data_IF_805634762306
#
_entry.id   IF_805634762306
#
_cell.length_a   1.000
_cell.length_b   1.000
_cell.length_c   1.000
_cell.angle_alpha   90.00
_cell.angle_beta   90.00
_cell.angle_gamma   90.00
#
_symmetry.space_group_name_H-M   'P 1'
#
loop_
_entity.id
_entity.type
_entity.pdbx_description
1 polymer ?
2 non-polymer ?
3 non-polymer ?
4 water ?
#
# COMPACT_ATOMS: atom_id res chain seq x y z
N UNK A 2 20.76 0.78 -22.81
CA UNK A 2 20.62 1.69 -23.96
C UNK A 2 19.18 1.81 -24.46
N UNK A 3 18.22 1.35 -23.64
CA UNK A 3 16.81 1.55 -23.96
C UNK A 3 16.44 3.01 -23.75
N UNK A 4 15.71 3.58 -24.71
CA UNK A 4 15.38 4.99 -24.61
C UNK A 4 14.31 5.18 -23.54
N UNK A 5 14.23 6.41 -23.03
CA UNK A 5 13.16 6.72 -22.09
C UNK A 5 11.82 6.60 -22.79
N UNK A 6 11.75 7.00 -24.07
CA UNK A 6 10.49 6.88 -24.81
C UNK A 6 10.02 5.43 -24.83
N UNK A 7 10.94 4.48 -25.01
CA UNK A 7 10.54 3.08 -25.07
C UNK A 7 10.12 2.57 -23.69
N UNK A 8 10.81 2.97 -22.62
CA UNK A 8 10.35 2.57 -21.28
C UNK A 8 8.96 3.12 -21.03
N UNK A 9 8.75 4.41 -21.37
CA UNK A 9 7.45 5.01 -21.12
C UNK A 9 6.37 4.30 -21.93
N UNK A 10 6.66 3.94 -23.18
CA UNK A 10 5.67 3.27 -24.01
C UNK A 10 5.37 1.87 -23.48
N UNK A 11 6.42 1.16 -23.06
CA UNK A 11 6.21 -0.20 -22.52
C UNK A 11 5.37 -0.17 -21.26
N UNK A 12 5.72 0.70 -20.31
CA UNK A 12 4.95 0.66 -19.04
C UNK A 12 3.51 1.13 -19.29
N UNK A 13 3.32 2.17 -20.10
CA UNK A 13 1.97 2.56 -20.47
C UNK A 13 1.19 1.37 -21.04
N UNK A 14 1.84 0.55 -21.88
CA UNK A 14 1.12 -0.57 -22.53
C UNK A 14 0.66 -1.60 -21.50
N UNK A 15 1.38 -1.73 -20.37
CA UNK A 15 0.93 -2.70 -19.35
C UNK A 15 -0.41 -2.29 -18.77
N UNK A 16 -0.60 -1.01 -18.51
CA UNK A 16 -1.89 -0.53 -18.03
C UNK A 16 -2.95 -0.59 -19.12
N UNK A 17 -2.58 -0.21 -20.34
CA UNK A 17 -3.54 -0.28 -21.45
C UNK A 17 -4.03 -1.70 -21.62
N UNK A 18 -3.12 -2.67 -21.63
CA UNK A 18 -3.54 -4.02 -21.97
C UNK A 18 -4.39 -4.63 -20.87
N UNK A 19 -4.20 -4.18 -19.62
CA UNK A 19 -5.08 -4.56 -18.51
C UNK A 19 -6.41 -3.84 -18.54
N UNK A 20 -6.65 -2.98 -19.52
CA UNK A 20 -7.93 -2.29 -19.66
C UNK A 20 -8.27 -1.43 -18.45
N UNK A 21 -7.26 -0.77 -17.90
CA UNK A 21 -7.44 0.04 -16.71
C UNK A 21 -6.82 1.40 -16.99
N UNK A 22 -6.89 2.26 -15.99
CA UNK A 22 -6.23 3.55 -16.02
C UNK A 22 -5.39 3.64 -14.75
N UNK A 23 -4.11 3.94 -14.90
CA UNK A 23 -3.31 3.98 -13.70
C UNK A 23 -1.95 4.62 -13.91
N UNK A 24 -1.23 4.73 -12.81
CA UNK A 24 0.11 5.28 -12.79
C UNK A 24 0.97 4.40 -11.90
N UNK A 25 2.28 4.41 -12.15
CA UNK A 25 3.21 3.89 -11.16
C UNK A 25 4.29 4.95 -10.98
N UNK A 26 4.53 5.33 -9.72
CA UNK A 26 5.57 6.31 -9.37
C UNK A 26 6.76 5.55 -8.82
N UNK A 27 7.95 5.86 -9.31
CA UNK A 27 9.18 5.24 -8.85
C UNK A 27 10.03 6.34 -8.24
N UNK A 28 10.72 6.05 -7.16
CA UNK A 28 11.57 7.06 -6.55
C UNK A 28 12.99 6.51 -6.46
N UNK A 29 13.95 7.27 -6.99
CA UNK A 29 15.36 6.89 -6.94
C UNK A 29 16.09 8.02 -6.23
N UNK A 30 16.55 7.75 -5.02
CA UNK A 30 17.06 8.83 -4.20
C UNK A 30 15.94 9.79 -3.91
N UNK A 31 16.13 11.05 -4.31
CA UNK A 31 15.10 12.06 -4.12
C UNK A 31 14.23 12.26 -5.36
N UNK A 32 14.52 11.58 -6.49
CA UNK A 32 13.89 11.89 -7.78
C UNK A 32 12.72 10.97 -8.05
N UNK A 33 11.57 11.56 -8.32
CA UNK A 33 10.37 10.82 -8.70
C UNK A 33 10.31 10.67 -10.22
N UNK A 34 9.87 9.50 -10.65
CA UNK A 34 9.56 9.23 -12.04
C UNK A 34 8.15 8.68 -12.12
N UNK A 35 7.39 9.11 -13.12
CA UNK A 35 5.98 8.77 -13.21
C UNK A 35 5.74 8.08 -14.55
N UNK A 36 5.19 6.88 -14.49
CA UNK A 36 4.91 6.09 -15.67
C UNK A 36 3.46 5.60 -15.63
N UNK A 37 2.98 5.08 -16.77
CA UNK A 37 1.65 4.46 -16.80
C UNK A 37 0.83 5.08 -17.92
N UNK A 38 -0.48 4.87 -17.86
CA UNK A 38 -1.35 5.38 -18.93
C UNK A 38 -2.31 6.46 -18.47
N UNK A 39 -2.16 6.98 -17.23
CA UNK A 39 -3.01 8.07 -16.76
C UNK A 39 -2.18 8.87 -15.75
N UNK A 40 -1.20 9.61 -16.28
CA UNK A 40 -0.19 10.22 -15.42
C UNK A 40 -0.77 11.24 -14.43
N UNK A 41 -1.88 11.89 -14.79
CA UNK A 41 -2.48 12.89 -13.93
C UNK A 41 -2.96 12.32 -12.60
N UNK A 42 -3.07 10.99 -12.49
CA UNK A 42 -3.43 10.41 -11.20
C UNK A 42 -2.35 10.63 -10.15
N UNK A 43 -1.12 10.98 -10.55
CA UNK A 43 -0.01 11.04 -9.60
C UNK A 43 -0.28 11.93 -8.40
N UNK A 44 -0.92 13.11 -8.59
CA UNK A 44 -1.15 14.05 -7.49
C UNK A 44 -2.63 14.16 -7.13
N UNK A 45 -3.45 13.16 -7.50
CA UNK A 45 -4.84 13.10 -7.07
C UNK A 45 -4.97 12.23 -5.82
N UNK A 46 -5.95 12.58 -5.00
CA UNK A 46 -6.21 11.89 -3.73
C UNK A 46 -7.18 10.73 -3.93
N UNK A 47 -6.86 9.60 -3.30
CA UNK A 47 -7.72 8.42 -3.25
C UNK A 47 -7.73 7.86 -1.84
N UNK A 48 -8.75 7.08 -1.49
CA UNK A 48 -8.67 6.42 -0.18
C UNK A 48 -7.49 5.48 -0.17
N UNK A 49 -6.80 5.33 0.96
CA UNK A 49 -5.64 4.44 0.97
C UNK A 49 -6.03 2.98 0.94
N UNK A 50 -7.27 2.68 1.31
CA UNK A 50 -7.70 1.29 1.43
C UNK A 50 -6.68 0.51 2.26
N UNK A 51 -6.40 -0.74 1.90
CA UNK A 51 -5.57 -1.56 2.80
C UNK A 51 -4.10 -1.14 2.84
N UNK A 52 -3.65 -0.19 1.98
CA UNK A 52 -2.30 0.31 2.23
C UNK A 52 -2.17 0.94 3.61
N UNK A 53 -3.28 1.40 4.20
CA UNK A 53 -3.23 1.98 5.53
C UNK A 53 -2.79 0.94 6.57
N UNK A 55 -0.17 -0.72 6.73
CA UNK A 55 1.20 -0.42 7.12
C UNK A 55 1.28 0.55 8.28
N UNK A 56 0.53 1.63 8.19
CA UNK A 56 0.57 2.63 9.27
C UNK A 56 -0.23 2.18 10.50
N UNK A 57 -1.36 1.50 10.29
CA UNK A 57 -2.10 0.95 11.41
C UNK A 57 -1.18 0.08 12.26
N UNK A 58 -0.43 -0.82 11.60
CA UNK A 58 0.45 -1.72 12.33
C UNK A 58 1.54 -0.95 13.08
N UNK A 59 2.17 0.04 12.42
CA UNK A 59 3.15 0.86 13.11
C UNK A 59 2.56 1.51 14.34
N UNK A 60 1.38 2.13 14.21
CA UNK A 60 0.74 2.79 15.33
C UNK A 60 0.42 1.80 16.44
N UNK A 61 -0.14 0.63 16.08
CA UNK A 61 -0.56 -0.29 17.14
C UNK A 61 0.64 -0.88 17.87
N UNK A 62 1.72 -1.18 17.14
CA UNK A 62 2.89 -1.73 17.83
C UNK A 62 3.54 -0.67 18.70
N UNK A 63 3.75 0.52 18.13
CA UNK A 63 4.45 1.57 18.88
C UNK A 63 3.73 1.88 20.18
N UNK A 64 2.40 1.84 20.18
CA UNK A 64 1.57 2.21 21.29
C UNK A 64 1.14 0.99 22.11
N UNK A 65 1.79 -0.16 21.91
CA UNK A 65 1.58 -1.34 22.76
C UNK A 65 0.14 -1.85 22.71
N UNK A 66 -0.50 -1.71 21.54
CA UNK A 66 -1.84 -2.24 21.38
C UNK A 66 -1.84 -3.67 20.87
N UNK A 67 -0.67 -4.19 20.48
CA UNK A 67 -0.50 -5.56 20.03
C UNK A 67 1.00 -5.84 20.04
N UNK A 68 1.35 -7.12 19.98
CA UNK A 68 2.72 -7.57 19.76
C UNK A 68 2.77 -8.30 18.44
N UNK A 69 4.00 -8.57 17.93
CA UNK A 69 4.08 -9.24 16.63
C UNK A 69 3.73 -10.71 16.69
N UNK A 70 3.73 -11.31 17.88
CA UNK A 70 3.36 -12.71 17.99
C UNK A 70 1.93 -12.91 18.47
N UNK A 71 1.23 -11.86 18.85
CA UNK A 71 -0.14 -12.01 19.34
C UNK A 71 -1.02 -12.61 18.25
N UNK A 72 -1.84 -13.58 18.62
CA UNK A 72 -2.74 -14.22 17.68
C UNK A 72 -4.13 -13.61 17.91
N UNK A 73 -4.63 -12.92 16.88
CA UNK A 73 -5.98 -12.37 16.86
C UNK A 73 -6.91 -13.51 16.47
N UNK A 74 -7.74 -13.95 17.42
CA UNK A 74 -8.60 -15.10 17.15
C UNK A 74 -9.80 -14.72 16.29
N UNK A 75 -10.10 -15.55 15.31
CA UNK A 75 -11.34 -15.39 14.56
C UNK A 75 -12.52 -15.57 15.49
N UNK A 76 -13.50 -14.67 15.42
CA UNK A 76 -14.62 -14.70 16.36
C UNK A 76 -15.68 -15.71 15.96
N UNK A 77 -15.46 -16.44 14.88
CA UNK A 77 -16.41 -17.45 14.47
C UNK A 77 -17.54 -16.96 13.60
N UNK A 78 -17.61 -15.66 13.34
CA UNK A 78 -18.62 -15.14 12.43
C UNK A 78 -18.18 -15.24 10.96
N UNK A 79 -19.16 -15.37 10.08
CA UNK A 79 -18.85 -15.46 8.66
C UNK A 79 -18.17 -14.17 8.23
N UNK A 80 -17.10 -14.31 7.48
CA UNK A 80 -16.36 -13.17 6.96
C UNK A 80 -16.70 -12.97 5.51
N UNK A 81 -16.33 -11.80 4.99
CA UNK A 81 -16.61 -11.52 3.60
C UNK A 81 -15.91 -12.54 2.71
N UNK A 82 -14.72 -12.98 3.10
CA UNK A 82 -13.92 -13.97 2.42
C UNK A 82 -13.58 -15.10 3.37
N UNK A 83 -13.72 -16.35 2.95
CA UNK A 83 -13.39 -17.47 3.86
C UNK A 83 -11.95 -17.53 4.31
N UNK A 84 -11.00 -16.98 3.55
CA UNK A 84 -9.62 -17.04 3.99
C UNK A 84 -9.38 -16.19 5.25
N UNK A 85 -10.31 -15.31 5.60
CA UNK A 85 -10.18 -14.55 6.84
C UNK A 85 -10.77 -15.28 8.06
N UNK A 86 -11.35 -16.45 7.87
CA UNK A 86 -12.00 -17.19 8.97
C UNK A 86 -10.97 -18.05 9.72
N UNK A 87 -9.98 -17.38 10.26
CA UNK A 87 -8.90 -18.06 10.93
C UNK A 87 -8.17 -17.08 11.82
N UNK A 88 -7.38 -17.64 12.71
CA UNK A 88 -6.62 -16.91 13.70
C UNK A 88 -5.31 -16.43 13.10
N UNK A 89 -4.92 -15.19 13.41
CA UNK A 89 -3.85 -14.55 12.63
C UNK A 89 -3.03 -13.63 13.52
N UNK A 90 -1.71 -13.60 13.27
CA UNK A 90 -0.89 -12.48 13.76
C UNK A 90 -1.08 -11.27 12.85
N UNK A 91 -0.52 -10.12 13.28
CA UNK A 91 -0.58 -8.92 12.43
C UNK A 91 0.08 -9.18 11.10
N UNK A 92 1.17 -9.95 11.08
CA UNK A 92 1.87 -10.22 9.83
C UNK A 92 1.08 -11.08 8.89
N UNK A 93 0.42 -12.12 9.44
CA UNK A 93 -0.44 -12.94 8.60
C UNK A 93 -1.62 -12.13 8.10
N UNK A 94 -2.18 -11.26 8.96
CA UNK A 94 -3.28 -10.41 8.53
C UNK A 94 -2.81 -9.42 7.46
N UNK A 95 -1.56 -8.97 7.53
CA UNK A 95 -1.04 -8.08 6.49
C UNK A 95 -1.08 -8.80 5.15
N UNK A 96 -0.60 -10.05 5.14
CA UNK A 96 -0.48 -10.80 3.90
C UNK A 96 -1.86 -11.17 3.34
N UNK A 97 -2.85 -11.44 4.20
CA UNK A 97 -4.17 -11.73 3.72
C UNK A 97 -5.04 -10.48 3.55
N UNK A 98 -4.52 -9.31 3.87
CA UNK A 98 -5.29 -8.07 3.94
C UNK A 98 -6.57 -8.26 4.75
N UNK A 99 -6.41 -8.86 5.94
CA UNK A 99 -7.54 -9.22 6.78
C UNK A 99 -8.04 -7.99 7.53
N UNK A 100 -8.98 -7.29 6.87
CA UNK A 100 -9.64 -6.11 7.42
C UNK A 100 -10.08 -6.31 8.87
N UNK A 101 -10.75 -7.41 9.22
CA UNK A 101 -11.27 -7.50 10.61
C UNK A 101 -10.19 -7.42 11.66
N UNK A 102 -9.01 -7.98 11.38
CA UNK A 102 -7.96 -7.92 12.37
C UNK A 102 -7.50 -6.48 12.55
N UNK A 103 -7.33 -5.78 11.43
CA UNK A 103 -6.87 -4.39 11.54
C UNK A 103 -7.95 -3.45 12.06
N UNK A 104 -9.23 -3.81 11.91
CA UNK A 104 -10.32 -3.09 12.56
C UNK A 104 -10.26 -3.28 14.08
N UNK A 105 -9.95 -4.49 14.54
CA UNK A 105 -9.73 -4.71 15.97
C UNK A 105 -8.56 -3.89 16.47
N UNK A 106 -7.43 -3.90 15.72
CA UNK A 106 -6.30 -3.09 16.15
C UNK A 106 -6.69 -1.62 16.22
N UNK A 107 -7.40 -1.11 15.20
CA UNK A 107 -7.81 0.30 15.23
C UNK A 107 -8.71 0.61 16.42
N UNK A 108 -9.62 -0.31 16.75
CA UNK A 108 -10.46 -0.09 17.93
C UNK A 108 -9.66 -0.09 19.24
N UNK A 109 -8.59 -0.89 19.32
CA UNK A 109 -7.76 -0.86 20.53
C UNK A 109 -7.06 0.48 20.63
N UNK A 110 -6.57 0.99 19.49
CA UNK A 110 -5.91 2.28 19.50
C UNK A 110 -6.88 3.39 19.89
N UNK A 111 -8.09 3.36 19.34
CA UNK A 111 -9.13 4.32 19.64
C UNK A 111 -9.01 5.60 18.82
N UNK A 112 -10.14 6.29 18.68
CA UNK A 112 -10.20 7.44 17.78
C UNK A 112 -9.19 8.52 18.15
N UNK A 113 -9.14 8.91 19.42
CA UNK A 113 -8.30 10.03 19.81
C UNK A 113 -6.84 9.78 19.48
N UNK A 114 -6.31 8.63 19.89
CA UNK A 114 -4.92 8.33 19.65
C UNK A 114 -4.65 8.11 18.17
N UNK A 115 -5.58 7.41 17.48
CA UNK A 115 -5.41 7.19 16.04
C UNK A 115 -5.26 8.54 15.33
N UNK A 116 -6.14 9.49 15.64
CA UNK A 116 -6.10 10.78 14.95
C UNK A 116 -4.82 11.50 15.28
N UNK A 117 -4.43 11.47 16.56
CA UNK A 117 -3.17 12.11 16.92
C UNK A 117 -1.99 11.49 16.18
N UNK A 118 -1.98 10.15 16.05
CA UNK A 118 -0.84 9.51 15.42
C UNK A 118 -0.84 9.71 13.91
N UNK A 119 -2.03 9.71 13.28
CA UNK A 119 -2.08 9.93 11.83
C UNK A 119 -1.65 11.34 11.51
N UNK A 120 -2.08 12.30 12.35
CA UNK A 120 -1.58 13.67 12.24
C UNK A 120 -0.08 13.76 12.48
N UNK A 121 0.42 13.06 13.50
CA UNK A 121 1.84 13.12 13.83
C UNK A 121 2.72 12.62 12.69
N UNK A 122 2.24 11.61 11.96
CA UNK A 122 2.99 11.09 10.84
C UNK A 122 2.73 11.93 9.58
N UNK A 123 1.67 12.72 9.60
CA UNK A 123 1.28 13.53 8.45
C UNK A 123 1.00 12.70 7.19
N UNK A 124 0.14 11.69 7.38
CA UNK A 124 -0.19 10.75 6.32
C UNK A 124 -1.35 11.26 5.49
N UNK A 125 -1.10 11.46 4.18
CA UNK A 125 -2.19 11.89 3.30
C UNK A 125 -2.79 13.21 3.76
N UNK A 126 -4.12 13.32 3.66
CA UNK A 126 -4.82 14.51 4.15
C UNK A 126 -4.97 14.54 5.66
N UNK A 127 -4.51 13.50 6.34
CA UNK A 127 -4.43 13.39 7.80
C UNK A 127 -5.79 13.31 8.50
N UNK A 128 -6.92 13.27 7.79
CA UNK A 128 -8.24 13.34 8.42
C UNK A 128 -8.83 11.95 8.57
N UNK A 129 -9.09 11.54 9.82
CA UNK A 129 -9.73 10.23 10.01
C UNK A 129 -11.21 10.33 10.37
N UNK A 130 -11.75 11.54 10.55
CA UNK A 130 -13.18 11.62 10.82
C UNK A 130 -13.53 11.05 12.20
N UNK A 131 -14.73 10.49 12.30
CA UNK A 131 -15.31 10.08 13.58
C UNK A 131 -15.44 8.58 13.77
N UNK A 132 -15.11 7.76 12.78
CA UNK A 132 -15.28 6.31 12.87
C UNK A 132 -13.91 5.65 12.80
N UNK A 133 -13.42 5.18 13.96
CA UNK A 133 -12.05 4.67 14.04
C UNK A 133 -11.86 3.40 13.22
N UNK A 134 -12.92 2.67 12.87
CA UNK A 134 -12.80 1.37 12.23
C UNK A 134 -13.03 1.37 10.72
N UNK A 135 -13.22 2.53 10.06
CA UNK A 135 -13.43 2.41 8.61
C UNK A 135 -12.88 3.59 7.80
N UNK A 136 -12.15 4.50 8.43
CA UNK A 136 -11.79 5.76 7.80
C UNK A 136 -10.85 5.57 6.64
N UNK A 137 -10.15 4.44 6.58
CA UNK A 137 -9.23 4.19 5.47
C UNK A 137 -9.91 3.49 4.30
N UNK A 138 -11.19 3.12 4.46
CA UNK A 138 -11.93 2.33 3.49
C UNK A 138 -12.88 3.20 2.70
N UNK A 139 -13.53 4.16 3.36
CA UNK A 139 -14.62 4.91 2.73
C UNK A 139 -14.39 6.40 2.86
N UNK A 140 -13.20 6.79 3.29
CA UNK A 140 -12.95 8.16 3.65
C UNK A 140 -13.26 8.38 5.12
N UNK A 141 -12.94 9.58 5.66
CA UNK A 141 -12.47 10.73 4.87
C UNK A 141 -10.98 10.75 4.57
N UNK A 142 -10.21 9.77 5.07
CA UNK A 142 -8.77 9.77 4.83
C UNK A 142 -8.49 9.52 3.36
N UNK A 143 -7.62 10.35 2.78
CA UNK A 143 -7.20 10.21 1.39
C UNK A 143 -5.71 10.54 1.27
N UNK A 144 -5.12 10.07 0.18
CA UNK A 144 -3.68 10.19 -0.03
C UNK A 144 -3.41 10.10 -1.52
N UNK A 145 -2.36 10.82 -1.98
CA UNK A 145 -2.03 10.70 -3.40
C UNK A 145 -0.95 9.65 -3.66
N UNK A 146 -0.80 9.20 -4.91
CA UNK A 146 0.30 8.28 -5.19
C UNK A 146 1.66 8.86 -4.87
N UNK A 147 1.90 10.17 -5.09
CA UNK A 147 3.18 10.77 -4.69
C UNK A 147 3.38 10.62 -3.19
N UNK A 148 2.32 10.89 -2.41
CA UNK A 148 2.40 10.74 -0.94
C UNK A 148 2.67 9.28 -0.55
N UNK A 149 2.03 8.33 -1.25
CA UNK A 149 2.26 6.92 -0.94
C UNK A 149 3.69 6.51 -1.22
N UNK A 150 4.24 6.91 -2.38
CA UNK A 150 5.64 6.52 -2.62
C UNK A 150 6.57 7.21 -1.63
N UNK A 151 6.27 8.45 -1.20
CA UNK A 151 7.12 9.10 -0.20
C UNK A 151 6.98 8.44 1.16
N UNK A 152 5.79 7.93 1.50
CA UNK A 152 5.65 7.17 2.73
C UNK A 152 6.45 5.88 2.66
N UNK A 153 6.37 5.17 1.53
CA UNK A 153 7.18 3.97 1.34
C UNK A 153 8.67 4.29 1.44
N UNK A 154 9.10 5.41 0.86
CA UNK A 154 10.51 5.80 0.97
C UNK A 154 10.89 6.01 2.43
N UNK A 155 10.03 6.70 3.19
CA UNK A 155 10.32 6.92 4.61
C UNK A 155 10.42 5.58 5.36
N UNK A 156 9.43 4.69 5.17
CA UNK A 156 9.47 3.42 5.89
C UNK A 156 10.69 2.60 5.51
N UNK A 157 10.99 2.51 4.20
CA UNK A 157 12.12 1.70 3.74
C UNK A 157 13.42 2.16 4.39
N UNK A 158 13.55 3.46 4.66
CA UNK A 158 14.77 4.03 5.22
C UNK A 158 14.66 4.33 6.70
N UNK A 159 13.67 3.77 7.39
CA UNK A 159 13.49 3.99 8.83
C UNK A 159 13.35 5.45 9.21
N UNK A 160 12.75 6.28 8.35
CA UNK A 160 12.62 7.69 8.62
C UNK A 160 11.30 8.09 9.23
N UNK A 161 10.32 7.19 9.35
CA UNK A 161 9.08 7.58 10.01
C UNK A 161 9.32 7.78 11.51
N UNK A 162 8.48 8.56 12.17
CA UNK A 162 8.66 8.87 13.60
C UNK A 162 8.17 7.76 14.52
N UNK A 163 8.80 6.59 14.38
CA UNK A 163 8.55 5.44 15.25
C UNK A 163 9.90 4.87 15.60
N UNK A 164 9.95 4.07 16.67
CA UNK A 164 11.18 3.36 16.98
C UNK A 164 11.67 2.59 15.77
N UNK A 165 13.00 2.50 15.63
CA UNK A 165 13.59 1.65 14.62
C UNK A 165 13.03 0.24 14.65
N UNK A 166 12.91 -0.33 15.86
CA UNK A 166 12.41 -1.70 15.99
C UNK A 166 10.98 -1.83 15.48
N UNK A 167 10.13 -0.83 15.75
CA UNK A 167 8.75 -0.86 15.25
C UNK A 167 8.76 -0.88 13.73
N UNK A 168 9.61 -0.07 13.11
CA UNK A 168 9.61 -0.02 11.66
C UNK A 168 10.15 -1.31 11.09
N UNK A 169 11.18 -1.89 11.72
CA UNK A 169 11.70 -3.15 11.22
C UNK A 169 10.66 -4.27 11.34
N UNK A 170 9.90 -4.27 12.44
CA UNK A 170 8.89 -5.32 12.59
C UNK A 170 7.83 -5.22 11.52
N UNK A 171 7.39 -3.99 11.20
CA UNK A 171 6.36 -3.87 10.15
C UNK A 171 6.96 -4.21 8.80
N UNK A 172 8.19 -3.79 8.53
CA UNK A 172 8.79 -4.11 7.24
C UNK A 172 8.89 -5.62 7.02
N UNK A 173 9.15 -6.36 8.08
CA UNK A 173 9.22 -7.82 7.94
C UNK A 173 7.86 -8.37 7.46
N UNK A 174 6.77 -7.73 7.83
CA UNK A 174 5.46 -8.23 7.44
C UNK A 174 5.16 -8.00 5.97
N UNK A 175 5.99 -7.22 5.26
CA UNK A 175 5.66 -6.74 3.92
C UNK A 175 6.40 -7.44 2.80
N UNK A 176 7.24 -8.43 3.11
CA UNK A 176 7.98 -9.12 2.07
C UNK A 176 7.00 -9.95 1.23
N UNK A 177 6.85 -9.61 -0.06
CA UNK A 177 5.91 -10.31 -0.92
C UNK A 177 6.58 -11.08 -2.04
N UNK A 178 7.82 -10.80 -2.39
CA UNK A 178 8.41 -11.51 -3.51
C UNK A 178 9.92 -11.42 -3.45
N UNK A 179 10.57 -12.49 -3.88
CA UNK A 179 12.03 -12.54 -4.01
C UNK A 179 12.34 -12.93 -5.44
N UNK A 180 13.09 -12.07 -6.14
CA UNK A 180 13.37 -12.19 -7.57
C UNK A 180 14.87 -12.10 -7.73
N UNK A 181 15.48 -13.14 -8.29
CA UNK A 181 16.93 -13.26 -8.33
C UNK A 181 17.54 -12.89 -6.98
N UNK A 182 18.23 -11.75 -6.90
CA UNK A 182 18.74 -11.27 -5.62
C UNK A 182 17.95 -10.12 -5.02
N UNK A 183 16.82 -9.74 -5.62
CA UNK A 183 16.06 -8.60 -5.13
C UNK A 183 14.95 -9.07 -4.21
N UNK A 184 14.53 -8.18 -3.33
CA UNK A 184 13.37 -8.42 -2.47
C UNK A 184 12.36 -7.30 -2.68
N UNK A 185 11.10 -7.67 -2.84
CA UNK A 185 10.03 -6.69 -2.99
C UNK A 185 9.20 -6.70 -1.72
N UNK A 186 9.13 -5.54 -1.07
CA UNK A 186 8.31 -5.29 0.10
C UNK A 186 7.16 -4.39 -0.37
N UNK A 187 5.92 -4.80 -0.11
CA UNK A 187 4.84 -3.93 -0.55
C UNK A 187 3.54 -4.33 0.13
N UNK A 188 2.58 -3.41 0.11
CA UNK A 188 1.21 -3.67 0.55
C UNK A 188 0.22 -3.31 -0.55
N UNK A 189 -0.68 -4.24 -0.86
CA UNK A 189 -1.73 -3.98 -1.81
C UNK A 189 -2.89 -3.23 -1.16
N UNK A 190 -3.72 -2.65 -2.03
CA UNK A 190 -4.96 -2.04 -1.57
C UNK A 190 -6.00 -2.22 -2.64
N UNK A 191 -7.24 -2.35 -2.21
CA UNK A 191 -8.35 -2.47 -3.16
C UNK A 191 -9.51 -1.82 -2.44
N UNK A 192 -9.88 -0.62 -2.86
CA UNK A 192 -10.94 0.10 -2.17
C UNK A 192 -12.26 -0.20 -2.81
N UNK A 193 -12.95 -1.18 -2.24
CA UNK A 193 -14.19 -1.70 -2.78
C UNK A 193 -15.34 -0.71 -2.61
N UNK A 194 -16.33 -0.87 -3.48
CA UNK A 194 -17.44 0.03 -3.57
C UNK A 194 -18.18 -0.31 -4.83
N UNK A 195 -18.95 0.64 -5.35
CA UNK A 195 -19.46 0.45 -6.70
C UNK A 195 -18.25 0.43 -7.62
N UNK A 196 -18.11 -0.64 -8.39
CA UNK A 196 -17.03 -0.71 -9.37
C UNK A 196 -17.09 0.55 -10.23
N UNK A 197 -15.93 1.13 -10.61
CA UNK A 197 -14.55 0.73 -10.32
C UNK A 197 -14.04 1.26 -9.00
N UNK A 198 -13.21 0.47 -8.32
CA UNK A 198 -12.60 0.76 -7.03
C UNK A 198 -11.13 1.09 -7.25
N UNK A 199 -10.53 1.82 -6.30
CA UNK A 199 -9.10 2.15 -6.42
C UNK A 199 -8.30 0.91 -6.10
N UNK A 200 -7.22 0.70 -6.83
CA UNK A 200 -6.26 -0.36 -6.56
C UNK A 200 -4.89 0.25 -6.33
N UNK A 201 -4.15 -0.33 -5.38
CA UNK A 201 -2.83 0.16 -5.00
C UNK A 201 -1.87 -1.01 -4.86
N UNK A 202 -0.58 -0.73 -5.11
CA UNK A 202 0.49 -1.59 -4.59
C UNK A 202 1.66 -0.66 -4.28
N UNK A 203 1.99 -0.52 -3.00
CA UNK A 203 2.95 0.49 -2.59
C UNK A 203 4.05 -0.20 -1.79
N UNK A 204 5.30 0.11 -2.10
CA UNK A 204 6.34 -0.58 -1.37
C UNK A 204 7.70 -0.17 -1.89
N UNK A 205 8.65 -1.10 -1.87
CA UNK A 205 9.98 -0.79 -2.39
C UNK A 205 10.67 -2.08 -2.77
N UNK A 206 11.67 -1.95 -3.65
CA UNK A 206 12.54 -3.05 -4.00
C UNK A 206 13.82 -2.86 -3.21
N UNK A 207 14.27 -3.90 -2.52
CA UNK A 207 15.60 -3.88 -1.91
C UNK A 207 16.51 -4.69 -2.82
N UNK A 208 17.45 -4.02 -3.47
CA UNK A 208 18.36 -4.68 -4.39
C UNK A 208 19.47 -5.37 -3.61
N UNK A 209 20.16 -6.28 -4.29
CA UNK A 209 21.15 -7.13 -3.61
C UNK A 209 22.24 -6.28 -2.96
N UNK A 210 22.61 -5.18 -3.60
CA UNK A 210 23.58 -4.26 -3.05
C UNK A 210 23.03 -3.44 -1.88
N UNK A 211 21.74 -3.56 -1.58
CA UNK A 211 21.15 -2.85 -0.46
C UNK A 211 20.45 -1.55 -0.82
N UNK A 212 20.52 -1.11 -2.07
CA UNK A 212 19.79 0.10 -2.43
C UNK A 212 18.29 -0.19 -2.42
N UNK A 213 17.50 0.79 -1.95
CA UNK A 213 16.05 0.65 -1.88
C UNK A 213 15.37 1.60 -2.84
N UNK A 214 14.51 1.07 -3.69
CA UNK A 214 13.81 1.83 -4.72
C UNK A 214 12.31 1.75 -4.43
N UNK A 215 11.73 2.79 -3.85
CA UNK A 215 10.28 2.80 -3.57
C UNK A 215 9.46 2.98 -4.83
N UNK A 216 8.23 2.49 -4.74
CA UNK A 216 7.28 2.65 -5.83
C UNK A 216 5.88 2.72 -5.25
N UNK A 217 4.97 3.28 -6.04
CA UNK A 217 3.55 3.21 -5.72
C UNK A 217 2.78 3.10 -7.02
N UNK A 218 2.07 1.98 -7.18
CA UNK A 218 1.15 1.79 -8.28
C UNK A 218 -0.26 2.14 -7.81
N UNK A 219 -1.00 2.87 -8.65
CA UNK A 219 -2.36 3.29 -8.36
C UNK A 219 -3.15 3.13 -9.65
N UNK A 220 -4.25 2.37 -9.60
CA UNK A 220 -5.04 2.17 -10.80
C UNK A 220 -6.51 2.03 -10.41
N UNK A 221 -7.31 1.86 -11.45
CA UNK A 221 -8.76 1.67 -11.25
C UNK A 221 -9.06 0.18 -11.40
N UNK A 222 -9.60 -0.44 -10.34
CA UNK A 222 -10.08 -1.82 -10.40
C UNK A 222 -11.47 -1.87 -11.02
N UNK A 223 -11.61 -2.65 -12.08
CA UNK A 223 -12.80 -2.69 -12.92
C UNK A 223 -13.52 -3.98 -12.63
N UNK A 224 -14.72 -4.10 -13.22
CA UNK A 224 -15.56 -5.27 -13.01
C UNK A 224 -14.81 -6.53 -13.40
N UNK A 225 -14.67 -7.45 -12.46
CA UNK A 225 -14.07 -8.73 -12.76
C UNK A 225 -12.57 -8.73 -13.00
N UNK A 226 -11.86 -7.68 -12.60
CA UNK A 226 -10.40 -7.75 -12.63
C UNK A 226 -9.89 -8.59 -11.48
N UNK A 227 -8.74 -9.21 -11.68
CA UNK A 227 -8.06 -9.96 -10.63
C UNK A 227 -7.12 -9.02 -9.87
N UNK A 228 -7.06 -9.20 -8.54
CA UNK A 228 -6.13 -8.40 -7.75
C UNK A 228 -4.69 -8.56 -8.20
N UNK A 229 -4.36 -9.71 -8.79
CA UNK A 229 -2.98 -9.95 -9.18
C UNK A 229 -2.54 -9.05 -10.31
N UNK A 230 -3.47 -8.39 -11.03
CA UNK A 230 -3.03 -7.41 -12.02
C UNK A 230 -2.17 -6.31 -11.40
N UNK A 231 -2.45 -5.92 -10.15
CA UNK A 231 -1.62 -4.90 -9.51
C UNK A 231 -0.19 -5.38 -9.42
N UNK A 232 0.01 -6.62 -8.94
CA UNK A 232 1.34 -7.19 -8.84
C UNK A 232 1.98 -7.38 -10.20
N UNK A 233 1.20 -7.89 -11.17
CA UNK A 233 1.76 -8.18 -12.50
C UNK A 233 2.23 -6.90 -13.19
N UNK A 234 1.41 -5.85 -13.20
CA UNK A 234 1.86 -4.59 -13.80
C UNK A 234 3.08 -4.05 -13.06
N UNK A 235 3.08 -4.10 -11.73
CA UNK A 235 4.21 -3.59 -10.98
C UNK A 235 5.48 -4.34 -11.33
N UNK A 236 5.43 -5.67 -11.29
CA UNK A 236 6.66 -6.42 -11.54
C UNK A 236 7.16 -6.21 -12.96
N UNK A 237 6.25 -6.20 -13.94
CA UNK A 237 6.66 -5.96 -15.33
C UNK A 237 7.30 -4.58 -15.46
N UNK A 238 6.76 -3.58 -14.77
CA UNK A 238 7.30 -2.22 -14.86
C UNK A 238 8.69 -2.15 -14.23
N UNK A 239 8.84 -2.71 -13.01
CA UNK A 239 10.14 -2.74 -12.37
C UNK A 239 11.16 -3.50 -13.20
N UNK A 240 10.73 -4.60 -13.84
CA UNK A 240 11.64 -5.34 -14.70
C UNK A 240 12.02 -4.51 -15.92
N UNK A 241 11.05 -3.85 -16.55
CA UNK A 241 11.36 -3.08 -17.75
C UNK A 241 12.40 -2.01 -17.46
N UNK A 242 12.34 -1.43 -16.26
CA UNK A 242 13.28 -0.36 -15.88
C UNK A 242 14.59 -0.91 -15.34
N UNK A 243 14.73 -2.23 -15.26
CA UNK A 243 15.92 -2.87 -14.74
C UNK A 243 16.08 -2.75 -13.26
N UNK A 244 14.97 -2.49 -12.55
CA UNK A 244 15.05 -2.35 -11.10
C UNK A 244 15.08 -3.73 -10.44
N UNK A 245 14.43 -4.71 -11.05
CA UNK A 245 14.58 -6.10 -10.67
C UNK A 245 14.95 -6.85 -11.93
#
# INVERSE_FOLDING_TARGET
>A
MHISSQQHEKAIKSYFDEAQTQGVIIIKEGKNLSTYGNALARANKEYVPASTFXMLNALIGLENHKATTNEIFKWDGKKRTYPMWEKDMTLGEAMALSAVPVYQELARRTGLELMQKEVKRVNFGNTNIGTQVDNFWLVGPLKITPVQEVNFADDLAHNRLPFKLETQEEVKKMLLIKEVNGSKIYAKSGWGMGVTPQVGWLTGWVEQANGKKIPFSLNLEMKEGMSGSIRNEITYKSLENLGII
#
